data_IF_700642889306
#
_entry.id   IF_700642889306
#
_cell.length_a   1.000
_cell.length_b   1.000
_cell.length_c   1.000
_cell.angle_alpha   90.00
_cell.angle_beta   90.00
_cell.angle_gamma   90.00
#
_symmetry.space_group_name_H-M   'P 1'
#
loop_
_entity.id
_entity.type
_entity.pdbx_description
1 polymer ?
#
# COMPACT_ATOMS: atom_id res chain seq x y z
N UNK A 1 10.08 20.30 23.18
CA UNK A 1 11.00 19.95 22.18
C UNK A 1 12.05 19.37 21.78
N UNK A 2 12.83 19.71 22.55
CA UNK A 2 14.31 19.16 21.97
C UNK A 2 14.64 17.72 23.24
N UNK A 3 13.46 17.59 24.12
CA UNK A 3 13.40 16.32 24.66
C UNK A 3 13.56 15.33 23.90
N UNK A 4 12.37 15.33 22.83
CA UNK A 4 11.68 14.40 21.99
C UNK A 4 12.90 14.18 20.53
N UNK A 5 12.83 15.34 20.67
CA UNK A 5 14.02 15.57 19.30
C UNK A 5 15.49 14.31 19.98
N UNK A 6 16.32 14.55 20.92
CA UNK A 6 17.26 13.91 21.62
C UNK A 6 16.66 12.54 21.62
N UNK A 7 15.64 12.09 22.00
CA UNK A 7 14.99 10.81 22.61
C UNK A 7 14.87 10.16 21.36
N UNK A 8 14.36 10.91 20.16
CA UNK A 8 14.29 10.03 18.61
C UNK A 8 15.77 9.54 17.94
N UNK A 9 17.18 10.25 18.28
CA UNK A 9 18.26 9.54 17.62
C UNK A 9 19.02 8.63 18.99
N UNK A 10 18.10 8.23 19.74
CA UNK A 10 18.35 7.14 20.88
C UNK A 10 17.75 5.56 20.15
N UNK A 11 18.72 4.57 19.50
CA UNK A 11 17.41 4.03 19.11
C UNK A 11 17.51 3.02 19.87
N UNK A 12 17.63 2.76 21.44
CA UNK A 12 17.49 1.92 22.40
C UNK A 12 16.05 2.03 23.04
N UNK A 13 15.83 3.29 22.66
CA UNK A 13 14.38 4.17 23.45
C UNK A 13 13.11 4.05 23.04
N UNK A 14 12.99 3.32 21.98
CA UNK A 14 11.20 3.19 21.61
C UNK A 14 10.54 2.59 21.96
N UNK A 15 11.10 1.28 22.91
CA UNK A 15 10.27 0.17 23.81
C UNK A 15 10.28 0.79 24.89
N UNK A 16 10.35 1.38 25.30
CA UNK A 16 10.47 2.47 26.86
C UNK A 16 8.85 2.65 26.99
N UNK A 17 8.15 2.70 28.29
CA UNK A 17 6.48 3.13 28.17
C UNK A 17 6.66 4.56 28.78
N UNK A 18 7.67 4.94 29.50
CA UNK A 18 7.92 6.23 29.71
C UNK A 18 8.08 7.15 28.57
N UNK A 19 8.91 6.62 27.54
CA UNK A 19 8.82 7.59 26.14
C UNK A 19 7.77 7.95 25.58
N UNK A 20 6.60 6.48 25.19
CA UNK A 20 5.37 6.46 24.30
C UNK A 20 4.78 7.31 25.49
N UNK A 21 4.76 7.42 26.94
CA UNK A 21 3.80 8.22 27.56
C UNK A 21 4.50 9.56 27.91
N UNK A 22 5.15 9.78 27.50
CA UNK A 22 5.57 11.31 27.61
C UNK A 22 5.33 11.88 26.24
N UNK A 23 5.61 10.89 24.99
CA UNK A 23 5.32 11.48 23.45
C UNK A 23 3.69 11.93 23.40
N UNK A 24 3.07 10.93 23.97
CA UNK A 24 1.95 11.43 24.00
C UNK A 24 1.31 12.48 24.95
N UNK A 25 1.76 12.86 26.43
CA UNK A 25 1.62 13.95 26.89
C UNK A 25 1.98 15.25 26.10
N UNK A 26 2.74 14.94 25.61
CA UNK A 26 3.22 16.47 24.80
C UNK A 26 2.01 16.23 23.68
N UNK A 27 2.14 15.42 22.55
CA UNK A 27 0.97 15.31 21.77
C UNK A 27 -0.12 16.01 22.39
N UNK A 28 -0.75 15.51 23.37
CA UNK A 28 -1.87 16.50 23.89
C UNK A 28 -1.70 17.61 24.71
N UNK A 29 -0.67 18.36 24.76
CA UNK A 29 -0.48 19.54 25.41
C UNK A 29 -0.27 20.82 24.20
N UNK A 30 0.95 19.66 23.05
CA UNK A 30 0.67 20.93 21.48
C UNK A 30 0.50 19.41 20.14
N UNK A 31 -0.53 19.42 19.90
CA UNK A 31 -1.14 18.97 18.81
C UNK A 31 -0.72 19.03 18.00
N UNK A 32 0.30 18.22 16.96
CA UNK A 32 0.07 18.93 15.61
C UNK A 32 0.78 17.42 14.69
N UNK A 33 0.60 17.89 12.99
CA UNK A 33 0.90 16.71 12.30
C UNK A 33 2.65 15.86 12.61
N UNK A 34 3.61 16.43 12.96
CA UNK A 34 4.95 16.27 13.30
C UNK A 34 4.47 15.17 14.72
N UNK A 35 3.63 15.55 15.62
CA UNK A 35 3.61 14.94 17.15
C UNK A 35 2.75 13.44 16.78
N UNK A 36 2.02 13.63 16.20
CA UNK A 36 0.96 12.72 15.47
C UNK A 36 1.74 11.73 14.89
N UNK A 37 2.47 12.40 13.95
CA UNK A 37 3.27 11.21 13.05
C UNK A 37 4.30 10.48 13.56
N UNK A 38 5.10 10.60 15.02
CA UNK A 38 5.98 10.56 15.89
C UNK A 38 4.97 9.74 16.64
N UNK A 39 4.34 9.78 17.53
CA UNK A 39 3.01 8.74 17.96
C UNK A 39 3.11 7.64 16.99
N UNK A 40 3.10 7.59 15.68
CA UNK A 40 2.65 6.48 14.81
C UNK A 40 3.75 5.55 14.87
N UNK A 41 5.21 6.14 14.40
CA UNK A 41 6.26 5.26 14.13
C UNK A 41 6.18 4.93 15.64
N UNK A 42 5.89 5.25 17.06
CA UNK A 42 6.51 4.42 17.87
C UNK A 42 5.99 3.22 18.58
N UNK A 43 4.12 3.31 18.02
CA UNK A 43 3.25 2.84 18.16
C UNK A 43 3.57 1.58 16.58
N UNK A 44 3.73 1.80 15.33
CA UNK A 44 4.31 0.70 14.84
C UNK A 44 5.26 0.29 15.00
N UNK A 45 6.60 0.44 15.73
CA UNK A 45 7.97 -0.37 16.39
C UNK A 45 7.22 -1.22 17.02
N UNK A 46 6.34 -0.76 18.19
CA UNK A 46 5.52 -2.03 19.01
C UNK A 46 4.50 -2.51 18.87
N UNK A 47 3.84 -3.07 17.27
CA UNK A 47 3.27 -3.89 16.72
C UNK A 47 1.51 -3.30 16.76
N UNK A 48 1.57 -2.03 17.64
CA UNK A 48 0.33 -1.49 18.38
C UNK A 48 -0.44 -1.06 16.75
N UNK A 49 -0.79 -2.01 15.85
CA UNK A 49 -1.30 -1.45 14.29
C UNK A 49 -2.36 -0.58 14.55
N UNK A 50 -3.57 -0.78 15.66
CA UNK A 50 -4.79 0.47 15.37
C UNK A 50 -4.41 1.90 15.89
N UNK A 51 -3.82 1.92 17.08
CA UNK A 51 -2.71 3.66 17.45
C UNK A 51 -2.28 3.99 16.41
N UNK A 52 -1.27 2.69 15.64
CA UNK A 52 -0.37 3.50 14.43
C UNK A 52 -1.17 4.05 13.20
N UNK A 53 -2.05 3.10 13.13
CA UNK A 53 -2.94 3.61 11.86
C UNK A 53 -3.97 4.90 12.38
N UNK A 54 -4.29 5.10 13.62
CA UNK A 54 -5.15 6.24 13.86
C UNK A 54 -3.95 7.09 13.95
N UNK A 55 -3.03 7.37 14.91
CA UNK A 55 -2.09 8.57 14.90
C UNK A 55 -1.44 8.96 13.26
N UNK A 56 -1.19 8.25 12.43
CA UNK A 56 -0.74 8.46 11.05
C UNK A 56 -2.20 9.06 10.38
N UNK A 57 -3.19 8.35 10.94
CA UNK A 57 -4.58 9.14 10.04
C UNK A 57 -4.91 10.79 10.69
N UNK A 58 -4.21 11.03 12.17
CA UNK A 58 -4.52 11.88 12.88
C UNK A 58 -3.90 12.70 11.94
N UNK A 59 -2.31 13.06 12.12
CA UNK A 59 -1.78 13.88 11.32
C UNK A 59 -2.23 14.15 9.84
N UNK A 60 -2.27 13.35 9.51
CA UNK A 60 -3.14 13.64 7.98
C UNK A 60 -3.96 14.99 7.96
N UNK A 61 -4.43 15.00 8.84
CA UNK A 61 -5.90 16.00 8.58
C UNK A 61 -5.36 17.60 9.45
N UNK A 62 -4.19 17.49 9.98
CA UNK A 62 -3.38 18.79 10.08
C UNK A 62 -3.30 20.10 9.40
N UNK A 63 -4.08 20.89 9.01
CA UNK A 63 -3.75 21.93 8.07
C UNK A 63 -2.14 22.37 7.62
N UNK A 64 -1.33 22.47 8.35
CA UNK A 64 -0.06 22.44 8.16
C UNK A 64 0.84 21.84 7.22
N UNK A 65 0.33 20.36 7.27
CA UNK A 65 0.93 19.29 6.40
C UNK A 65 1.38 19.60 4.97
N UNK A 66 2.64 19.55 4.54
CA UNK A 66 2.81 19.99 2.89
C UNK A 66 1.90 18.59 2.02
N UNK A 67 1.74 18.81 0.61
CA UNK A 67 1.27 17.97 -0.25
C UNK A 67 2.02 16.99 -0.11
N UNK A 68 3.09 17.23 -0.39
CA UNK A 68 4.64 16.27 -0.37
C UNK A 68 4.58 14.94 0.88
N UNK A 69 4.55 16.03 2.15
CA UNK A 69 4.99 15.38 3.43
C UNK A 69 3.29 14.64 3.59
N UNK A 70 2.31 14.93 3.04
CA UNK A 70 1.27 14.02 3.07
C UNK A 70 0.69 12.93 2.48
N UNK A 71 1.67 12.63 1.20
CA UNK A 71 1.89 11.99 0.14
C UNK A 71 2.99 10.81 0.47
N UNK A 72 4.11 11.34 1.23
CA UNK A 72 4.84 10.04 2.02
C UNK A 72 4.07 9.94 2.92
N UNK A 73 3.67 9.87 4.01
CA UNK A 73 2.83 9.80 5.07
C UNK A 73 1.90 8.84 4.83
N UNK A 74 1.18 9.02 3.76
CA UNK A 74 -0.12 7.99 3.05
C UNK A 74 0.74 7.20 2.57
N UNK A 75 2.03 6.73 1.53
CA UNK A 75 2.94 6.00 1.16
C UNK A 75 3.50 4.93 2.05
N UNK A 76 3.74 5.72 3.35
CA UNK A 76 4.16 5.26 4.39
C UNK A 76 3.13 4.31 5.54
N UNK A 77 2.13 4.67 5.59
CA UNK A 77 1.24 4.48 6.27
C UNK A 77 0.55 2.73 5.38
N UNK A 78 0.53 2.67 4.03
CA UNK A 78 0.20 2.12 3.19
C UNK A 78 1.29 0.84 3.32
N UNK A 79 2.88 1.39 3.55
CA UNK A 79 3.61 0.13 3.28
C UNK A 79 3.53 -0.56 4.83
N UNK A 80 3.48 0.40 5.49
CA UNK A 80 2.70 -0.49 6.99
C UNK A 80 1.57 -1.20 6.81
N UNK A 81 0.87 -0.83 6.75
CA UNK A 81 -0.74 -1.67 6.31
C UNK A 81 -0.37 -2.97 5.92
N UNK A 82 0.59 -3.08 4.32
CA UNK A 82 1.04 -4.57 3.94
C UNK A 82 1.99 -5.47 4.67
N UNK A 83 2.93 -4.80 5.57
CA UNK A 83 3.37 -5.39 6.81
C UNK A 83 2.45 -6.22 7.39
N UNK A 84 1.19 -5.53 8.06
CA UNK A 84 0.59 -6.54 8.82
C UNK A 84 -0.70 -7.07 8.01
N UNK A 85 -0.34 -7.04 6.62
CA UNK A 85 -1.66 -7.92 6.24
C UNK A 85 -2.94 -7.10 5.31
N UNK A 86 -3.26 -5.70 6.07
CA UNK A 86 -4.13 -5.24 5.90
C UNK A 86 -4.92 -4.57 4.46
N UNK A 87 -4.14 -5.45 3.54
CA UNK A 87 -4.04 -4.97 2.37
C UNK A 87 -5.29 -3.81 1.29
N UNK A 88 -6.64 -4.33 2.23
CA UNK A 88 -7.70 -3.25 1.49
C UNK A 88 -7.51 -1.98 2.00
N UNK A 89 -6.87 -1.52 3.25
CA UNK A 89 -6.72 -0.36 4.08
C UNK A 89 -4.87 0.43 3.15
N UNK A 90 -3.98 -1.22 3.14
CA UNK A 90 -3.13 -0.26 2.24
C UNK A 90 -3.06 0.28 0.79
N UNK A 91 -4.37 -0.47 -0.26
CA UNK A 91 -4.87 0.41 -1.27
C UNK A 91 -5.50 1.37 -0.97
N UNK A 92 -6.59 1.78 -0.29
CA UNK A 92 -6.34 3.39 0.29
C UNK A 92 -5.98 4.69 0.57
N UNK A 93 -4.65 3.91 1.26
CA UNK A 93 -3.47 4.44 1.90
C UNK A 93 -2.48 4.78 0.59
N UNK A 94 -2.56 4.06 -0.27
CA UNK A 94 -1.73 4.41 -1.50
C UNK A 94 -2.45 4.68 -2.86
N UNK A 95 -3.52 4.66 -2.95
CA UNK A 95 -4.24 5.79 -3.86
C UNK A 95 -4.27 7.25 -3.35
N UNK A 96 -4.52 7.69 -2.08
CA UNK A 96 -4.23 8.64 -1.67
C UNK A 96 -2.77 9.18 -1.54
N UNK A 97 -1.81 8.47 -1.82
CA UNK A 97 -0.51 9.40 -1.83
C UNK A 97 -0.22 9.55 -3.20
N UNK A 98 -0.79 8.67 -4.24
CA UNK A 98 -0.56 9.26 -5.62
C UNK A 98 -1.58 10.44 -6.17
N UNK A 99 -2.98 10.45 -5.43
CA UNK A 99 -3.37 10.98 -6.08
C UNK A 99 -3.12 12.81 -5.24
N UNK A 100 -2.78 12.81 -4.54
CA UNK A 100 -1.22 13.80 -3.54
C UNK A 100 -0.44 14.73 -4.55
N UNK A 101 0.69 13.68 -4.77
CA UNK A 101 1.73 13.62 -5.51
C UNK A 101 2.21 12.82 -6.82
N UNK A 102 2.77 13.22 -7.96
CA UNK A 102 2.76 12.18 -9.26
C UNK A 102 3.83 11.54 -9.11
N UNK A 103 4.78 12.31 -8.11
CA UNK A 103 6.12 11.74 -7.70
C UNK A 103 5.87 9.96 -7.03
N UNK A 104 4.67 9.87 -6.48
CA UNK A 104 4.38 8.60 -5.59
C UNK A 104 3.64 7.60 -6.89
N UNK A 105 3.53 8.16 -7.71
CA UNK A 105 2.56 7.24 -8.95
C UNK A 105 3.28 6.02 -9.10
N UNK A 106 4.51 5.99 -9.30
CA UNK A 106 5.14 4.38 -9.92
C UNK A 106 5.18 3.88 -9.38
N UNK A 107 5.93 4.24 -7.45
CA UNK A 107 5.87 3.32 -6.34
C UNK A 107 4.88 3.09 -5.38
N UNK A 108 3.41 3.70 -5.79
CA UNK A 108 2.15 3.47 -5.50
C UNK A 108 1.83 2.40 -6.29
N UNK A 109 1.73 2.56 -7.80
CA UNK A 109 1.33 1.51 -8.68
C UNK A 109 2.40 0.28 -8.21
N UNK A 110 3.34 0.11 -8.03
CA UNK A 110 4.26 -1.13 -7.73
C UNK A 110 3.45 -1.61 -6.40
N UNK A 111 3.58 -1.06 -5.65
CA UNK A 111 3.41 -1.64 -4.86
C UNK A 111 2.06 -2.29 -4.69
N UNK A 112 0.44 -1.63 -4.72
CA UNK A 112 -0.95 -1.99 -5.56
C UNK A 112 -0.55 -3.58 -6.19
N UNK A 113 0.40 -3.15 -7.21
CA UNK A 113 0.09 -4.72 -8.24
C UNK A 113 1.25 -5.78 -7.66
N UNK A 114 1.89 -5.62 -6.41
CA UNK A 114 2.37 -6.39 -5.23
C UNK A 114 1.48 -7.24 -4.71
N UNK A 115 1.00 -5.98 -3.68
CA UNK A 115 -0.59 -6.41 -3.36
C UNK A 115 -1.15 -7.92 -3.84
N UNK A 116 -1.88 -7.56 -5.16
CA UNK A 116 -2.74 -8.05 -5.94
C UNK A 116 -1.89 -9.67 -6.19
N UNK A 117 -0.54 -9.40 -6.72
CA UNK A 117 0.04 -10.87 -6.79
C UNK A 117 0.43 -11.25 -5.99
N UNK A 118 0.26 -11.00 -4.93
CA UNK A 118 0.32 -11.69 -3.63
C UNK A 118 -1.03 -11.86 -2.80
N UNK A 119 -2.50 -11.75 -3.50
CA UNK A 119 -3.25 -12.14 -2.99
C UNK A 119 -4.13 -13.42 -3.40
N UNK A 120 -4.81 -14.05 -2.62
CA UNK A 120 -5.26 -15.12 -3.40
C UNK A 120 -6.79 -15.04 -3.04
N UNK A 121 -7.86 -15.17 -3.71
CA UNK A 121 -8.99 -14.95 -4.01
C UNK A 121 -9.92 -16.66 -3.85
N UNK A 122 -10.65 -17.07 -3.47
CA UNK A 122 -11.45 -18.26 -3.10
C UNK A 122 -12.25 -17.96 -4.58
N UNK A 123 -13.12 -19.16 -5.05
CA UNK A 123 -14.10 -19.28 -6.12
C UNK A 123 -13.31 -20.66 -7.43
N UNK A 124 -13.41 -20.29 -8.31
CA UNK A 124 -13.64 -21.30 -9.98
C UNK A 124 -11.68 -20.70 -9.98
N UNK A 125 -11.17 -21.32 -10.62
CA UNK A 125 -10.15 -21.69 -11.20
C UNK A 125 -9.85 -20.16 -12.08
N UNK A 126 -11.36 -19.70 -12.78
CA UNK A 126 -10.48 -18.41 -13.47
C UNK A 126 -10.04 -16.65 -12.18
N UNK A 127 -11.40 -17.25 -11.01
CA UNK A 127 -11.63 -16.05 -9.92
C UNK A 127 -9.85 -16.31 -9.21
N UNK A 128 -9.56 -17.51 -8.88
CA UNK A 128 -8.41 -17.10 -8.35
C UNK A 128 -6.83 -16.55 -8.96
N UNK A 129 -6.87 -16.74 -10.74
CA UNK A 129 -6.22 -16.48 -11.36
C UNK A 129 -6.21 -14.98 -11.74
N UNK A 130 -7.42 -14.58 -11.25
CA UNK A 130 -7.87 -13.03 -11.83
C UNK A 130 -6.86 -11.84 -11.38
N UNK A 131 -6.36 -11.98 -10.03
CA UNK A 131 -5.49 -10.94 -9.32
C UNK A 131 -3.98 -10.75 -9.85
N UNK A 132 -3.83 -11.97 -10.88
CA UNK A 132 -2.59 -11.51 -11.85
C UNK A 132 -2.69 -10.88 -12.52
N UNK A 133 -3.85 -10.78 -13.25
CA UNK A 133 -4.32 -10.10 -14.20
C UNK A 133 -4.05 -7.81 -13.89
N UNK A 134 -5.02 -8.11 -12.56
CA UNK A 134 -4.74 -6.46 -12.06
C UNK A 134 -3.19 -6.33 -11.42
N UNK A 135 -2.41 -7.50 -11.12
CA UNK A 135 -0.90 -6.98 -10.78
C UNK A 135 -0.52 -6.75 -12.12
N UNK A 136 -0.27 -7.42 -13.23
CA UNK A 136 0.05 -7.42 -14.33
C UNK A 136 -0.26 -5.82 -14.71
N UNK A 137 -1.47 -5.02 -14.94
CA UNK A 137 -1.73 -3.80 -15.10
C UNK A 137 -1.09 -3.05 -14.42
N UNK A 138 -1.23 -3.28 -12.85
CA UNK A 138 -0.70 -2.37 -11.91
C UNK A 138 1.49 -2.31 -12.13
N UNK A 139 1.66 -3.31 -12.53
CA UNK A 139 2.78 -3.08 -12.85
C UNK A 139 3.40 -2.43 -14.24
N UNK A 140 2.38 -2.71 -15.35
CA UNK A 140 2.50 -1.59 -16.24
C UNK A 140 2.02 -0.51 -16.41
N UNK A 141 1.59 -0.26 -15.52
CA UNK A 141 1.40 1.34 -15.12
C UNK A 141 2.69 2.10 -14.24
N UNK A 142 3.41 1.30 -13.00
CA UNK A 142 4.10 1.54 -12.27
C UNK A 142 5.39 1.53 -13.57
N UNK A 143 5.87 0.95 -14.13
CA UNK A 143 7.20 1.27 -15.18
C UNK A 143 6.78 2.55 -16.14
N UNK A 144 5.25 2.72 -16.52
CA UNK A 144 4.97 4.18 -17.06
C UNK A 144 5.44 5.49 -16.47
N UNK A 145 4.90 4.97 -15.09
CA UNK A 145 4.87 6.73 -14.09
C UNK A 145 6.26 6.62 -13.49
N UNK A 146 7.06 5.28 -13.66
CA UNK A 146 8.46 5.77 -13.26
C UNK A 146 9.39 4.81 -13.81
N UNK A 147 9.91 5.22 -14.68
CA UNK A 147 10.77 4.29 -15.87
C UNK A 147 12.07 3.65 -14.63
N UNK A 148 12.37 4.25 -13.79
CA UNK A 148 13.57 3.08 -12.98
C UNK A 148 12.98 2.02 -12.16
N UNK A 149 12.04 1.50 -12.27
CA UNK A 149 11.15 0.33 -12.22
C UNK A 149 10.86 -0.59 -13.03
N UNK A 150 11.35 -0.46 -14.37
CA UNK A 150 10.79 -0.82 -15.77
C UNK A 150 11.63 -2.41 -15.75
N UNK A 151 12.64 -2.39 -14.78
CA UNK A 151 13.44 -3.79 -15.01
C UNK A 151 12.43 -4.77 -14.02
N UNK A 152 12.18 -4.73 -12.50
CA UNK A 152 11.84 -5.05 -11.54
C UNK A 152 10.16 -5.59 -12.36
N UNK A 153 9.76 -4.39 -12.98
CA UNK A 153 8.57 -4.47 -13.70
C UNK A 153 8.09 -5.06 -14.48
N UNK A 154 8.94 -5.55 -14.93
CA UNK A 154 9.33 -6.40 -16.77
C UNK A 154 9.24 -8.24 -16.18
N UNK A 155 9.76 -7.73 -14.61
CA UNK A 155 10.35 -8.99 -14.37
C UNK A 155 8.65 -9.97 -13.44
N UNK A 156 8.22 -8.85 -12.62
CA UNK A 156 7.08 -9.21 -12.35
C UNK A 156 6.00 -9.28 -13.28
N UNK A 157 5.55 -8.64 -13.89
CA UNK A 157 4.73 -9.10 -15.14
C UNK A 157 5.40 -10.44 -16.38
N UNK A 158 5.86 -10.83 -16.19
CA UNK A 158 6.85 -12.11 -16.87
C UNK A 158 6.36 -13.29 -15.37
N UNK A 159 6.40 -13.43 -14.50
CA UNK A 159 6.24 -13.95 -12.74
C UNK A 159 4.39 -14.04 -12.85
N UNK A 160 3.86 -13.44 -13.51
CA UNK A 160 2.68 -13.27 -13.62
C UNK A 160 1.79 -13.98 -14.79
N UNK A 161 2.45 -13.56 -15.74
CA UNK A 161 2.13 -14.28 -17.21
C UNK A 161 1.95 -15.52 -16.82
N UNK A 162 2.64 -16.61 -16.69
CA UNK A 162 2.60 -18.06 -16.10
C UNK A 162 1.05 -18.28 -15.62
N UNK A 163 0.47 -17.42 -14.69
CA UNK A 163 -0.90 -17.60 -14.15
C UNK A 163 -2.23 -17.59 -15.05
N UNK A 164 -1.55 -16.89 -16.01
CA UNK A 164 -2.49 -16.62 -17.40
C UNK A 164 -3.43 -17.96 -17.54
N UNK A 165 -4.60 -17.93 -18.08
CA UNK A 165 -5.12 -19.15 -18.34
C UNK A 165 -5.23 -19.24 -19.58
N UNK A 166 -4.95 -20.67 -20.58
CA UNK A 166 -4.89 -20.61 -21.89
C UNK A 166 -6.45 -20.16 -22.09
N UNK A 167 -6.22 -20.21 -23.56
CA UNK A 167 -7.62 -19.32 -24.84
C UNK A 167 -8.57 -19.82 -24.52
N UNK A 168 -7.98 -21.33 -24.63
CA UNK A 168 -9.07 -22.67 -24.44
C UNK A 168 -10.06 -22.52 -23.09
N UNK A 169 -9.31 -22.31 -22.29
CA UNK A 169 -9.77 -22.59 -20.64
C UNK A 169 -10.58 -21.21 -20.35
N UNK A 170 -10.51 -20.47 -20.65
CA UNK A 170 -10.99 -18.83 -20.39
C UNK A 170 -12.35 -18.97 -21.04
N UNK A 171 -12.24 -19.28 -22.51
CA UNK A 171 -13.72 -19.85 -23.05
C UNK A 171 -14.54 -20.55 -22.50
N UNK A 172 -14.42 -21.66 -21.85
CA UNK A 172 -14.79 -22.55 -21.23
C UNK A 172 -15.75 -21.65 -19.70
N UNK A 173 -15.15 -20.54 -19.63
CA UNK A 173 -16.21 -19.60 -18.70
C UNK A 173 -16.35 -18.43 -19.21
N UNK A 174 -17.10 -18.49 -20.77
CA UNK A 174 -17.33 -17.87 -21.60
C UNK A 174 -16.26 -16.29 -21.63
N UNK A 175 -15.58 -16.35 -21.07
CA UNK A 175 -14.19 -15.27 -21.06
C UNK A 175 -13.82 -14.93 -22.36
N UNK A 176 -12.95 -13.74 -22.59
CA UNK A 176 -12.73 -13.18 -23.93
C UNK A 176 -11.46 -12.95 -23.50
N UNK A 177 -10.44 -13.17 -24.36
CA UNK A 177 -9.40 -11.90 -23.89
C UNK A 177 -9.38 -10.81 -24.34
N UNK A 178 -8.79 -9.48 -23.76
CA UNK A 178 -8.86 -8.12 -23.54
C UNK A 178 -10.06 -7.67 -23.38
N UNK A 179 -11.66 -8.60 -23.05
CA UNK A 179 -12.26 -8.38 -22.42
C UNK A 179 -12.77 -7.44 -20.85
N UNK A 180 -13.47 -6.37 -20.38
CA UNK A 180 -13.35 -5.76 -19.42
C UNK A 180 -13.47 -7.15 -18.44
N UNK A 181 -13.20 -7.15 -17.13
CA UNK A 181 -13.35 -8.14 -16.09
C UNK A 181 -13.27 -7.39 -14.59
N UNK A 182 -14.21 -7.80 -13.73
CA UNK A 182 -14.17 -6.98 -12.26
C UNK A 182 -13.40 -8.27 -11.26
N UNK A 183 -12.62 -8.42 -10.56
CA UNK A 183 -11.50 -9.05 -9.71
C UNK A 183 -12.17 -8.10 -8.19
N UNK A 184 -13.16 -9.13 -7.53
CA UNK A 184 -13.49 -8.56 -6.19
C UNK A 184 -13.42 -9.65 -5.00
N UNK A 185 -12.41 -9.79 -4.40
CA UNK A 185 -11.86 -10.82 -3.06
C UNK A 185 -11.20 -10.03 -2.13
N UNK A 186 -11.48 -10.11 -0.32
CA UNK A 186 -10.70 -9.71 0.49
C UNK A 186 -10.75 -8.44 0.97
N UNK A 187 -12.26 -8.01 0.48
CA UNK A 187 -12.41 -6.87 0.74
C UNK A 187 -11.61 -5.38 -0.15
N UNK A 188 -11.00 -6.00 -1.33
CA UNK A 188 -10.35 -5.23 -2.37
C UNK A 188 -11.05 -5.64 -3.73
N UNK A 189 -11.27 -3.98 -4.44
CA UNK A 189 -11.72 -4.67 -6.06
C UNK A 189 -11.13 -3.88 -6.96
N UNK A 190 -10.79 -4.33 -8.08
CA UNK A 190 -10.08 -4.09 -9.39
C UNK A 190 -10.68 -3.89 -10.65
N UNK A 191 -11.03 -3.14 -11.50
CA UNK A 191 -10.70 -3.31 -12.15
C UNK A 191 -9.34 -4.10 -13.52
N UNK A 192 -9.90 -4.91 -14.59
CA UNK A 192 -9.09 -5.19 -15.22
C UNK A 192 -9.73 -5.84 -16.38
N UNK A 193 -8.39 -6.46 -17.79
CA UNK A 193 -8.93 -7.08 -18.37
C UNK A 193 -8.48 -8.55 -18.60
N UNK A 194 -9.17 -9.53 -19.12
CA UNK A 194 -9.06 -11.05 -19.02
C UNK A 194 -7.81 -10.69 -20.41
N UNK A 195 -6.74 -11.77 -19.50
CA UNK A 195 -5.49 -12.07 -20.31
C UNK A 195 -5.18 -13.44 -20.43
N UNK A 196 -4.88 -13.78 -21.12
CA UNK A 196 -4.64 -15.34 -21.58
C UNK A 196 -3.35 -15.28 -22.62
N UNK A 197 -2.73 -16.97 -22.04
CA UNK A 197 -1.21 -17.46 -22.83
C UNK A 197 -1.98 -17.34 -24.23
N UNK A 198 -1.37 -16.94 -25.10
CA UNK A 198 -1.15 -17.37 -26.56
C UNK A 198 -0.36 -18.71 -26.48
#
# INVERSE_FOLDING_TARGET
SNIVKMMSSADDCTDNDLYLNAATSLHKLQPSSQSAYFLYKLNAARGNFDEAVKYISEALTYPEISVETAADYNYEAATFCVKNGKNAKALEFANKSMELADSYKGKAYFLIGTIWGATTCGGDEITRRAPYWVAYDYMAKAKEADPSLAEDCNKMMSQYRVYFPQTAEAFMYDLTDGKPYKVSCNGMTANTTVRTQK
#
